data_IF_940973435461
#
_entry.id   IF_940973435461
#
_cell.length_a   1.000
_cell.length_b   1.000
_cell.length_c   1.000
_cell.angle_alpha   90.00
_cell.angle_beta   90.00
_cell.angle_gamma   90.00
#
_symmetry.space_group_name_H-M   'P 1'
#
loop_
_entity.id
_entity.type
_entity.pdbx_description
1 polymer ?
#
# COMPACT_ATOMS: atom_id res chain seq x y z
N UNK A 1 11.79 -20.51 6.78
CA UNK A 1 10.75 -19.76 6.20
C UNK A 1 10.14 -18.57 7.30
N UNK A 2 10.78 -18.47 8.23
CA UNK A 2 10.32 -17.79 9.69
C UNK A 2 10.91 -16.26 8.91
N UNK A 3 12.42 -16.40 9.11
CA UNK A 3 13.00 -15.50 8.63
C UNK A 3 12.55 -14.24 7.58
N UNK A 4 12.18 -14.34 6.20
CA UNK A 4 11.54 -13.84 5.11
C UNK A 4 10.21 -13.07 5.57
N UNK A 5 9.43 -13.98 6.15
CA UNK A 5 8.35 -12.89 6.80
C UNK A 5 8.42 -11.91 7.54
N UNK A 6 9.49 -12.21 8.41
CA UNK A 6 9.67 -11.07 9.53
C UNK A 6 10.05 -10.07 8.68
N UNK A 7 10.89 -10.11 7.54
CA UNK A 7 11.73 -8.85 6.92
C UNK A 7 10.86 -8.09 6.03
N UNK A 8 9.59 -8.88 5.30
CA UNK A 8 8.47 -8.42 4.73
C UNK A 8 7.61 -7.47 5.50
N UNK A 9 7.51 -8.10 6.48
CA UNK A 9 6.96 -7.17 7.44
C UNK A 9 6.99 -6.09 8.27
N UNK A 10 8.30 -6.21 8.53
CA UNK A 10 8.94 -4.83 9.19
C UNK A 10 9.31 -3.88 8.01
N UNK A 11 9.56 -4.24 6.57
CA UNK A 11 9.87 -3.27 5.39
C UNK A 11 8.16 -2.58 5.56
N UNK A 12 7.09 -3.84 5.52
CA UNK A 12 6.21 -2.97 5.24
C UNK A 12 5.75 -1.90 6.88
N UNK A 13 5.53 -2.15 7.99
CA UNK A 13 5.69 -1.42 8.99
C UNK A 13 6.29 -0.09 8.91
N UNK A 14 7.31 -0.43 7.96
CA UNK A 14 8.57 1.12 7.56
C UNK A 14 8.02 2.06 7.04
N UNK A 15 7.23 1.36 5.87
CA UNK A 15 6.75 1.84 4.49
C UNK A 15 5.68 2.54 5.31
N UNK A 16 5.02 1.99 6.21
CA UNK A 16 3.78 2.90 6.98
C UNK A 16 3.89 4.28 7.30
N UNK A 17 4.93 4.01 8.47
CA UNK A 17 5.47 4.73 9.07
C UNK A 17 6.03 5.98 8.44
N UNK A 18 6.35 5.81 7.17
CA UNK A 18 6.60 7.25 6.40
C UNK A 18 5.38 8.32 6.24
N UNK A 19 6.20 9.48 6.46
CA UNK A 19 5.41 10.61 5.81
C UNK A 19 4.90 10.57 4.87
N UNK A 20 3.47 10.71 4.52
CA UNK A 20 2.60 11.06 3.58
C UNK A 20 3.30 12.30 2.48
N UNK A 21 3.15 12.09 1.57
CA UNK A 21 3.74 13.38 0.76
C UNK A 21 2.89 12.48 -0.81
N UNK A 22 2.14 13.76 -1.28
CA UNK A 22 1.33 13.38 -2.24
C UNK A 22 2.07 13.23 -3.79
N UNK A 23 3.17 13.78 -3.88
CA UNK A 23 4.09 13.79 -5.03
C UNK A 23 5.18 12.59 -5.04
N UNK A 24 5.46 12.05 -3.88
CA UNK A 24 6.85 11.38 -3.80
C UNK A 24 6.82 10.23 -2.61
N UNK A 25 5.79 10.52 -1.75
CA UNK A 25 5.39 9.36 -0.99
C UNK A 25 3.86 9.38 -0.72
N UNK A 26 3.24 8.84 -1.78
CA UNK A 26 1.86 8.61 -1.65
C UNK A 26 1.43 7.16 -1.57
N UNK A 27 0.61 6.89 -1.35
CA UNK A 27 0.18 5.56 -1.60
C UNK A 27 0.32 4.68 -2.71
N UNK A 28 0.36 5.22 -4.08
CA UNK A 28 1.16 4.69 -4.98
C UNK A 28 2.42 3.93 -4.79
N UNK A 29 3.44 5.01 -4.75
CA UNK A 29 5.13 4.78 -4.17
C UNK A 29 4.99 3.63 -3.29
N UNK A 30 4.52 3.92 -1.84
CA UNK A 30 4.33 2.94 -1.03
C UNK A 30 3.93 1.32 -1.38
N UNK A 31 2.87 1.20 -1.87
CA UNK A 31 2.57 0.14 -2.25
C UNK A 31 3.32 -0.04 -3.54
N UNK A 32 4.30 0.13 -4.10
CA UNK A 32 4.79 -0.25 -4.78
C UNK A 32 6.34 -0.61 -4.76
N UNK A 33 6.64 -0.11 -3.77
CA UNK A 33 8.03 -0.60 -3.04
C UNK A 33 7.49 -2.07 -2.30
N UNK A 34 6.27 -2.06 -1.59
CA UNK A 34 5.62 -3.46 -1.05
C UNK A 34 5.71 -4.38 -2.14
N UNK A 35 5.21 -4.19 -3.19
CA UNK A 35 5.17 -5.35 -4.46
C UNK A 35 6.52 -5.72 -4.81
N UNK A 36 7.22 -4.41 -5.04
CA UNK A 36 9.11 -4.87 -5.48
C UNK A 36 9.55 -5.47 -4.65
N UNK A 37 9.82 -5.26 -3.15
CA UNK A 37 9.99 -6.18 -1.98
C UNK A 37 9.83 -7.45 -1.85
N UNK A 38 8.46 -7.43 -1.87
CA UNK A 38 7.62 -9.17 -1.63
C UNK A 38 8.19 -9.82 -3.09
N UNK A 39 8.36 -9.38 -4.01
CA UNK A 39 9.09 -9.87 -5.71
C UNK A 39 10.56 -10.34 -5.13
N UNK A 40 11.29 -9.40 -4.37
CA UNK A 40 12.75 -9.49 -4.38
C UNK A 40 12.92 -10.87 -3.76
N UNK A 41 11.66 -10.85 -2.48
CA UNK A 41 11.67 -11.89 -1.66
C UNK A 41 11.16 -13.03 -1.99
N UNK A 42 10.66 -13.66 -3.15
CA UNK A 42 10.46 -14.84 -3.51
C UNK A 42 8.88 -14.67 -3.50
N UNK A 43 8.14 -13.95 -3.10
CA UNK A 43 6.21 -13.98 -2.69
C UNK A 43 5.80 -13.61 -4.65
N UNK A 44 4.66 -13.93 -4.61
CA UNK A 44 3.86 -13.32 -5.17
C UNK A 44 3.04 -12.47 -4.83
N UNK A 45 3.98 -11.29 -5.75
CA UNK A 45 3.03 -10.35 -5.35
C UNK A 45 2.61 -9.09 -6.57
N UNK A 46 1.54 -8.71 -6.50
CA UNK A 46 0.78 -7.69 -7.65
C UNK A 46 -0.27 -6.25 -6.67
N UNK A 47 0.34 -5.20 -7.79
CA UNK A 47 -0.15 -3.64 -7.48
C UNK A 47 -2.36 -4.01 -7.87
N UNK A 48 -2.50 -3.33 -6.83
CA UNK A 48 -3.82 -3.41 -7.28
C UNK A 48 -4.69 -2.01 -6.94
N UNK A 49 -5.23 -1.86 -8.28
CA UNK A 49 -6.29 -0.40 -7.93
C UNK A 49 -7.82 -0.63 -7.82
N UNK A 50 -8.30 0.19 -6.68
CA UNK A 50 -9.33 0.22 -6.60
C UNK A 50 -9.78 1.77 -6.52
N UNK A 51 -11.24 2.17 -6.42
CA UNK A 51 -12.07 3.51 -6.54
C UNK A 51 -12.23 3.40 -4.71
N UNK A 52 -11.75 4.25 -3.97
CA UNK A 52 -11.82 4.17 -2.43
C UNK A 52 -12.91 5.63 -2.58
N UNK A 53 -13.71 5.68 -1.30
CA UNK A 53 -14.65 6.29 -0.75
C UNK A 53 -14.62 6.57 0.51
N UNK A 54 -13.56 7.68 0.77
CA UNK A 54 -13.41 8.40 1.67
C UNK A 54 -14.24 9.19 2.22
N UNK A 55 -15.03 8.58 3.31
CA UNK A 55 -16.28 9.17 4.40
C UNK A 55 -16.06 10.83 5.12
N UNK A 56 -14.58 11.44 4.11
CA UNK A 56 -14.20 12.72 5.08
C UNK A 56 -15.49 13.45 4.36
N UNK A 57 -16.01 14.39 4.89
CA UNK A 57 -17.24 15.42 4.92
C UNK A 57 -16.35 16.60 4.49
N UNK A 58 -16.07 16.98 2.87
CA UNK A 58 -15.10 18.00 2.68
C UNK A 58 -16.09 18.32 1.93
N UNK A 59 -16.83 19.88 3.41
CA UNK A 59 -17.19 21.52 2.84
C UNK A 59 -18.39 21.40 2.40
N UNK A 60 -19.28 19.99 1.74
CA UNK A 60 -20.30 20.33 1.01
C UNK A 60 -21.17 19.05 0.76
N UNK A 61 -20.64 17.89 1.85
CA UNK A 61 -21.58 16.73 1.81
C UNK A 61 -21.00 15.39 0.49
N UNK A 62 -20.41 15.88 0.29
CA UNK A 62 -20.13 14.97 -1.20
C UNK A 62 -18.41 13.72 -0.99
N UNK A 63 -18.60 12.83 -0.77
CA UNK A 63 -17.53 11.80 -0.12
C UNK A 63 -16.59 12.30 -1.31
N UNK A 64 -15.53 12.18 -0.49
CA UNK A 64 -13.78 12.10 -1.40
C UNK A 64 -13.70 11.00 -2.23
N UNK A 65 -13.97 10.53 -3.92
CA UNK A 65 -13.74 9.09 -4.40
C UNK A 65 -12.27 9.95 -4.99
N UNK A 66 -11.68 8.89 -4.89
CA UNK A 66 -10.72 8.86 -5.98
C UNK A 66 -9.77 7.39 -5.97
N UNK A 67 -9.25 7.59 -6.40
CA UNK A 67 -8.17 5.89 -6.95
C UNK A 67 -7.33 5.70 -5.99
N UNK A 68 -7.55 4.68 -5.42
CA UNK A 68 -6.56 3.81 -4.40
C UNK A 68 -5.59 2.45 -5.05
N UNK A 69 -5.16 2.19 -4.66
CA UNK A 69 -4.23 1.39 -4.51
C UNK A 69 -3.67 0.04 -3.35
N UNK A 70 -3.39 -0.78 -3.62
CA UNK A 70 -3.20 -2.03 -2.62
C UNK A 70 -1.89 -2.65 -3.39
N UNK A 71 -1.48 -3.04 -2.26
CA UNK A 71 -0.49 -4.65 -2.46
C UNK A 71 -1.46 -5.97 -1.94
N UNK A 72 -1.01 -6.49 -3.07
CA UNK A 72 -1.57 -8.02 -3.06
C UNK A 72 -0.12 -8.62 -2.76
N UNK A 73 -0.27 -9.57 -1.75
CA UNK A 73 1.22 -10.45 -1.47
C UNK A 73 0.66 -11.83 -1.13
N UNK A 74 1.14 -12.78 -1.78
CA UNK A 74 0.59 -14.54 -1.85
C UNK A 74 -1.07 -14.67 -0.79
N UNK A 75 -1.86 -13.88 -2.03
CA UNK A 75 -3.44 -13.74 -1.58
C UNK A 75 -3.93 -12.79 -0.25
N UNK A 76 -3.06 -12.15 0.30
CA UNK A 76 -3.04 -11.39 1.53
C UNK A 76 -2.98 -10.06 1.06
N UNK A 77 -4.18 -8.98 0.91
CA UNK A 77 -3.59 -7.70 1.08
C UNK A 77 -3.33 -6.78 1.95
N UNK A 78 -2.00 -5.65 1.46
CA UNK A 78 -1.60 -5.21 2.49
C UNK A 78 -1.44 -4.06 2.04
#
# INVERSE_FOLDING_TARGET
MGEIVDELEKFIDEVHKEPFNILSNNCIHKHARIVRKARELGHEASMMGCISVLPLKPVAGVPLIGPHFYAKVDDKVV
#
